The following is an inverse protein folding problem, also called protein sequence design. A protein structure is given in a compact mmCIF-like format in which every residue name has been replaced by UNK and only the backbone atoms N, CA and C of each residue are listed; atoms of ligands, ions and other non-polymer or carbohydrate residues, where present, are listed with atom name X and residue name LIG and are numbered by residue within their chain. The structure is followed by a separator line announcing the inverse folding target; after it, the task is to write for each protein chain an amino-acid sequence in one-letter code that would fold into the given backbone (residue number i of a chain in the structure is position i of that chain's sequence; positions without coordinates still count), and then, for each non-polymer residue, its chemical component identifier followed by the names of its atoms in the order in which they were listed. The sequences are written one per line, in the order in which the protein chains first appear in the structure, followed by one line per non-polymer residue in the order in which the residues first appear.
data_IF_008047755716
#
_entry.id   IF_008047755716
#
_cell.length_a   1.000
_cell.length_b   1.000
_cell.length_c   1.000
_cell.angle_alpha   90.00
_cell.angle_beta   90.00
_cell.angle_gamma   90.00
#
_symmetry.space_group_name_H-M   'P 1'
#
loop_
_entity.id
_entity.type
_entity.pdbx_description
1 polymer ?
#
# COMPACT_ATOMS: atom_id res chain seq x y z
N UNK A 1 -3.91 25.72 7.37
CA UNK A 1 -2.46 25.57 7.49
C UNK A 1 -2.24 24.11 8.31
N UNK A 2 -2.55 23.43 9.00
CA UNK A 2 -2.17 22.59 9.64
C UNK A 2 -1.91 20.76 8.72
N UNK A 3 -2.61 20.53 7.78
CA UNK A 3 -2.56 19.64 6.76
C UNK A 3 -1.21 19.74 6.22
N UNK A 4 -0.27 20.98 5.21
CA UNK A 4 0.87 21.38 4.47
C UNK A 4 1.88 20.90 5.30
N UNK A 5 1.59 21.11 6.74
CA UNK A 5 2.75 21.09 7.93
C UNK A 5 2.61 19.76 8.23
N UNK A 6 2.06 18.54 8.14
CA UNK A 6 2.09 17.75 8.74
C UNK A 6 2.26 16.65 7.28
N UNK A 7 1.99 16.89 6.05
CA UNK A 7 2.69 16.43 5.12
C UNK A 7 4.39 16.56 5.05
N UNK A 8 4.44 17.64 5.43
CA UNK A 8 5.94 18.10 5.34
C UNK A 8 7.32 16.85 6.43
N UNK A 9 6.44 16.91 7.49
CA UNK A 9 6.94 16.10 8.88
C UNK A 9 6.80 14.71 7.84
N UNK A 10 5.69 14.38 7.74
CA UNK A 10 5.71 13.05 7.23
C UNK A 10 6.90 12.45 5.85
N UNK A 11 6.95 13.19 5.00
CA UNK A 11 8.01 13.42 4.28
C UNK A 11 8.97 13.28 4.74
N UNK A 12 9.57 14.33 5.84
CA UNK A 12 10.96 14.46 6.19
C UNK A 12 11.08 12.82 7.13
N UNK A 13 10.23 12.31 7.84
CA UNK A 13 10.23 11.10 8.43
C UNK A 13 10.09 10.21 7.68
N UNK A 14 9.74 10.24 6.45
CA UNK A 14 10.11 9.00 5.74
C UNK A 14 12.06 8.96 5.01
N UNK A 15 11.90 10.14 4.85
CA UNK A 15 13.91 10.19 3.96
C UNK A 15 14.19 9.52 5.25
N UNK A 16 14.44 10.04 6.60
CA UNK A 16 15.35 9.99 7.27
C UNK A 16 15.08 8.51 7.91
N UNK A 17 14.24 7.66 7.42
CA UNK A 17 14.48 6.22 7.79
C UNK A 17 14.51 5.60 6.34
N UNK A 18 14.15 5.81 5.19
CA UNK A 18 14.29 5.34 4.00
C UNK A 18 16.16 5.42 3.49
N UNK A 19 16.24 5.97 3.07
CA UNK A 19 17.53 6.86 2.78
C UNK A 19 18.54 6.23 3.55
N UNK A 20 18.76 6.05 4.53
CA UNK A 20 19.81 5.07 5.24
C UNK A 20 20.05 3.99 5.60
N UNK A 21 18.39 3.35 4.90
CA UNK A 21 17.97 2.33 5.16
C UNK A 21 18.01 1.73 3.82
N UNK A 22 18.36 2.20 2.62
CA UNK A 22 18.84 2.20 1.57
C UNK A 22 20.24 2.51 0.84
N UNK A 23 20.74 3.10 1.83
CA UNK A 23 22.41 4.09 1.40
C UNK A 23 22.03 4.52 0.44
N UNK A 24 21.21 5.50 0.46
CA UNK A 24 20.71 6.59 -0.97
C UNK A 24 21.93 7.79 -0.53
N UNK A 25 22.53 8.23 -1.60
CA UNK A 25 23.43 8.99 -2.31
C UNK A 25 22.86 10.64 -2.39
N UNK A 26 21.99 9.75 -3.33
CA UNK A 26 20.33 11.52 -3.69
C UNK A 26 19.44 11.28 -2.45
N UNK A 27 18.52 12.30 -2.45
CA UNK A 27 17.14 12.40 -1.97
C UNK A 27 16.13 11.60 -2.21
N UNK A 28 15.16 11.25 -1.50
CA UNK A 28 14.38 9.99 -2.15
C UNK A 28 13.09 10.96 -2.35
N UNK A 29 12.44 11.17 -3.68
CA UNK A 29 11.66 11.65 -4.33
C UNK A 29 10.37 11.12 -3.76
N UNK A 30 9.53 11.78 -3.17
CA UNK A 30 8.12 11.26 -2.58
C UNK A 30 6.65 12.54 -3.32
N UNK A 31 6.07 11.90 -4.37
CA UNK A 31 5.25 12.30 -4.64
C UNK A 31 3.82 11.74 -3.91
N UNK A 32 2.96 12.74 -4.42
CA UNK A 32 1.68 13.03 -4.06
C UNK A 32 0.40 12.32 -5.31
N UNK A 33 0.18 11.41 -4.43
CA UNK A 33 -1.36 10.79 -5.43
C UNK A 33 -2.40 11.34 -4.68
N UNK A 34 -3.09 12.26 -5.46
CA UNK A 34 -4.45 13.40 -5.10
C UNK A 34 -6.03 12.63 -5.34
N UNK A 35 -5.73 10.93 -6.26
CA UNK A 35 -6.92 10.63 -7.41
C UNK A 35 -7.46 10.16 -5.86
N UNK A 36 -7.20 9.27 -5.15
CA UNK A 36 -7.85 8.54 -4.10
C UNK A 36 -8.53 8.59 -2.84
N UNK A 37 -9.48 9.16 -3.26
CA UNK A 37 -10.60 10.21 -2.26
C UNK A 37 -11.81 8.63 -1.33
N UNK A 38 -10.92 8.54 0.13
CA UNK A 38 -12.05 7.94 1.13
C UNK A 38 -13.27 8.46 1.97
N UNK A 39 -14.24 7.67 1.29
CA UNK A 39 -15.85 8.72 1.78
C UNK A 39 -16.19 8.16 3.36
N UNK A 40 -15.35 7.59 3.94
CA UNK A 40 -15.58 6.78 5.37
C UNK A 40 -14.33 7.32 6.42
N UNK A 41 -14.15 6.63 7.73
CA UNK A 41 -13.50 7.11 8.63
C UNK A 41 -12.20 5.81 9.22
N UNK A 42 -12.59 4.72 8.58
CA UNK A 42 -12.23 3.06 8.56
C UNK A 42 -11.65 2.69 7.78
N UNK A 43 -11.51 2.78 6.26
CA UNK A 43 -11.22 1.70 5.06
C UNK A 43 -9.72 2.44 4.70
N UNK A 44 -8.52 3.50 5.76
CA UNK A 44 -7.38 4.38 5.28
C UNK A 44 -6.13 2.76 5.10
N UNK A 45 -6.14 1.79 5.94
CA UNK A 45 -5.55 0.77 5.79
C UNK A 45 -5.63 0.03 4.67
N UNK A 46 -6.98 -0.19 4.36
CA UNK A 46 -7.38 -1.15 3.13
C UNK A 46 -7.57 -0.19 1.49
N UNK A 47 -7.46 0.90 1.16
CA UNK A 47 -7.05 2.21 0.34
C UNK A 47 -5.49 2.03 0.26
N UNK A 48 -4.57 2.26 1.16
CA UNK A 48 -2.99 1.74 1.41
C UNK A 48 -2.69 0.67 0.72
N UNK A 49 -3.43 -0.29 0.73
CA UNK A 49 -3.40 -1.87 -0.08
C UNK A 49 -4.12 -1.63 -1.80
N UNK A 50 -5.04 -1.20 -1.61
CA UNK A 50 -5.68 -0.87 -2.77
C UNK A 50 -4.24 0.23 -4.16
N UNK A 51 -4.33 1.12 -3.47
CA UNK A 51 -3.35 2.17 -4.47
C UNK A 51 -1.74 1.26 -4.68
N UNK A 52 -1.09 0.64 -3.50
CA UNK A 52 -0.23 -0.09 -3.54
C UNK A 52 -0.33 -1.29 -4.64
N UNK A 53 -1.53 -1.80 -4.63
CA UNK A 53 -1.64 -2.81 -5.84
C UNK A 53 -2.25 -2.01 -7.28
N UNK A 54 -2.90 -1.01 -7.27
CA UNK A 54 -2.63 -0.10 -8.45
C UNK A 54 -1.16 0.30 -9.45
N UNK A 55 -0.60 0.93 -8.07
CA UNK A 55 0.81 1.01 -8.64
C UNK A 55 2.01 -0.01 -9.27
N UNK A 56 1.79 -1.12 -8.39
CA UNK A 56 2.37 -2.13 -8.97
C UNK A 56 1.95 -2.51 -10.11
N UNK A 57 0.75 -2.65 -11.06
CA UNK A 57 -0.02 -3.23 -12.23
C UNK A 57 0.34 -1.52 -13.04
N UNK A 58 1.02 -1.11 -12.75
CA UNK A 58 1.91 -0.22 -13.64
C UNK A 58 1.13 1.85 -13.26
N UNK A 59 -0.07 1.66 -12.52
CA UNK A 59 -0.34 2.98 -12.54
C UNK A 59 0.18 4.19 -12.25
N UNK A 60 0.20 5.28 -12.80
CA UNK A 60 0.91 6.87 -12.71
C UNK A 60 -0.02 7.78 -12.38
N UNK A 61 0.95 9.00 -12.17
CA UNK A 61 -0.07 9.80 -11.79
C UNK A 61 -1.26 10.62 -12.87
N UNK A 62 -0.42 10.11 -14.43
CA UNK A 62 -1.08 10.60 -15.63
C UNK A 62 -2.25 9.82 -15.86
N UNK A 63 -2.12 8.92 -15.40
CA UNK A 63 -3.00 7.89 -15.65
C UNK A 63 -3.90 7.14 -14.98
N UNK A 64 -4.02 7.89 -14.06
CA UNK A 64 -4.40 7.22 -12.55
C UNK A 64 -6.01 6.96 -12.32
N UNK A 65 -6.76 7.87 -13.17
CA UNK A 65 -8.49 7.71 -13.74
C UNK A 65 -8.51 6.82 -14.91
N UNK A 66 -7.87 5.96 -15.39
CA UNK A 66 -7.86 4.80 -15.64
C UNK A 66 -7.91 3.84 -14.96
N UNK A 67 -7.15 3.95 -13.73
CA UNK A 67 -7.24 2.22 -12.57
C UNK A 67 -7.97 2.76 -11.71
N UNK A 68 -8.22 4.21 -10.95
CA UNK A 68 -9.37 4.47 -9.72
C UNK A 68 -10.64 5.10 -10.89
N UNK A 69 -11.81 4.96 -9.70
CA UNK A 69 -13.20 4.88 -9.83
C UNK A 69 -13.71 5.27 -8.73
N UNK A 70 -14.45 6.65 -8.11
CA UNK A 70 -14.57 6.73 -6.96
C UNK A 70 -16.45 5.48 -6.78
N UNK A 71 -16.45 5.15 -7.46
CA UNK A 71 -17.66 4.16 -7.20
C UNK A 71 -16.98 2.84 -6.49
N UNK A 72 -15.56 2.99 -6.88
CA UNK A 72 -15.03 1.51 -5.61
C UNK A 72 -15.07 1.72 -4.26
N UNK A 73 -15.81 3.03 -3.58
CA UNK A 73 -16.07 2.85 -2.34
C UNK A 73 -17.63 2.43 -2.04
N UNK A 74 -18.22 2.26 -2.83
CA UNK A 74 -19.07 0.96 -3.03
C UNK A 74 -18.61 -0.67 -2.94
N UNK A 75 -17.54 -0.75 -3.28
CA UNK A 75 -17.20 -2.47 -3.32
C UNK A 75 -16.15 -2.32 -2.01
N UNK A 76 -16.26 -1.46 -0.91
CA UNK A 76 -15.31 -1.61 0.47
C UNK A 76 -15.50 -3.32 0.94
N UNK A 77 -16.59 -3.74 1.01
CA UNK A 77 -16.61 -5.14 1.46
C UNK A 77 -16.19 -6.16 0.87
N UNK A 78 -16.45 -5.66 -0.76
CA UNK A 78 -15.88 -6.85 -1.11
C UNK A 78 -14.46 -6.81 -1.20
N UNK A 79 -13.92 -5.42 -1.07
CA UNK A 79 -12.25 -5.43 -1.20
C UNK A 79 -11.83 -6.03 -0.18
N UNK A 80 -12.17 -5.88 0.86
CA UNK A 80 -11.88 -6.47 2.50
C UNK A 80 -12.27 -7.97 2.38
N UNK A 81 -13.16 -8.29 1.86
CA UNK A 81 -12.69 -9.85 1.82
C UNK A 81 -12.11 -10.88 0.65
N UNK A 82 -11.40 -9.54 -0.40
CA UNK A 82 -10.59 -10.18 -1.37
C UNK A 82 -9.32 -10.06 -0.73
N UNK A 83 -9.02 -9.34 0.15
CA UNK A 83 -7.45 -8.48 0.79
C UNK A 83 -7.05 -10.04 1.90
N UNK A 84 -8.42 -10.75 2.58
CA UNK A 84 -8.49 -11.41 3.50
C UNK A 84 -8.30 -12.86 3.16
N UNK A 85 -9.04 -12.71 1.82
CA UNK A 85 -8.51 -14.44 1.02
C UNK A 85 -6.92 -14.36 0.53
N UNK A 86 -6.60 -12.96 0.49
CA UNK A 86 -5.04 -13.18 -0.41
C UNK A 86 -4.60 -13.65 0.82
N UNK A 87 -4.21 -12.87 1.84
CA UNK A 87 -3.40 -13.24 3.28
C UNK A 87 -3.93 -14.74 3.68
N UNK A 88 -4.86 -15.50 3.80
CA UNK A 88 -5.30 -16.63 3.99
C UNK A 88 -4.46 -17.65 3.26
N UNK A 89 -4.43 -17.50 1.87
CA UNK A 89 -3.56 -17.98 0.61
C UNK A 89 -1.87 -18.08 0.74
N UNK A 90 -1.64 -16.46 1.11
CA UNK A 90 -0.10 -16.41 1.97
C UNK A 90 -0.18 -17.35 2.83
N UNK A 91 -1.11 -17.08 4.06
CA UNK A 91 -0.18 -17.52 5.32
C UNK A 91 -0.32 -20.03 5.22
N UNK A 92 -1.45 -20.42 4.09
CA UNK A 92 -1.75 -21.52 3.81
C UNK A 92 -0.35 -22.00 3.42
N UNK A 93 0.66 -21.15 2.03
CA UNK A 93 1.77 -21.49 1.46
C UNK A 93 2.64 -20.74 2.52
N UNK A 94 2.86 -20.27 3.83
CA UNK A 94 3.75 -20.38 4.74
C UNK A 94 4.00 -21.35 5.56
N UNK A 95 2.53 -21.88 6.18
CA UNK A 95 2.31 -23.09 6.95
C UNK A 95 2.95 -24.32 6.48
N UNK A 96 1.97 -24.43 4.79
CA UNK A 96 2.92 -25.63 4.43
C UNK A 96 4.65 -25.79 3.74
N UNK A 97 4.79 -24.61 3.86
CA UNK A 97 6.70 -24.61 3.69
C UNK A 97 7.36 -24.97 4.78
N UNK A 98 6.29 -24.29 5.95
CA UNK A 98 7.64 -24.86 7.20
C UNK A 98 7.11 -26.31 7.90
N UNK A 99 6.29 -27.27 7.01
CA UNK A 99 5.83 -28.45 7.54
C UNK A 99 7.19 -29.36 6.23
N UNK A 100 7.24 -28.98 5.18
CA UNK A 100 8.38 -29.48 4.01
C UNK A 100 9.65 -29.52 4.57
N UNK A 101 10.39 -28.49 5.68
CA UNK A 101 11.52 -28.19 6.19
C UNK A 101 12.11 -29.05 7.36
N UNK A 102 11.38 -29.96 7.81
CA UNK A 102 11.70 -30.95 9.06
C UNK A 102 11.70 -32.44 8.54
N UNK A 103 12.86 -32.77 7.87
CA UNK A 103 13.38 -33.84 8.62
C UNK A 103 14.57 -34.64 7.46
N UNK A 104 15.90 -34.32 7.92
CA UNK A 104 16.87 -35.18 7.53
C UNK A 104 18.17 -34.82 8.85
N UNK A 105 17.90 -35.92 9.42
CA UNK A 105 18.55 -36.70 10.56
C UNK A 105 19.79 -37.74 9.75
#
# INVERSE_FOLDING_TARGET
MQLKSSISTLKDAVRSVVEPMLDMTDQLQIETINGCEQNDCTSCGLWCLVVMELLLFGATPEHWSSYWNDSLNNAVGCLRMRYMLKILKLHNYFGVAEAEGGEDK
#
